data_IF_437918985106
#
_entry.id   IF_437918985106
#
_cell.length_a   1.000
_cell.length_b   1.000
_cell.length_c   1.000
_cell.angle_alpha   90.00
_cell.angle_beta   90.00
_cell.angle_gamma   90.00
#
_symmetry.space_group_name_H-M   'P 1'
#
loop_
_entity.id
_entity.type
_entity.pdbx_description
1 polymer ?
#
# COMPACT_ATOMS: atom_id res chain seq x y z
N UNK A 1 29.03 -20.71 0.36
CA UNK A 1 27.96 -20.98 -0.17
C UNK A 1 27.49 -19.17 -0.27
N UNK A 2 26.87 -19.29 -1.82
CA UNK A 2 26.36 -17.96 -2.33
C UNK A 2 25.32 -18.46 -2.34
N UNK A 3 24.90 -17.07 -1.37
CA UNK A 3 23.07 -16.73 -1.07
C UNK A 3 22.54 -16.85 -2.89
N UNK A 4 21.17 -17.43 -3.30
CA UNK A 4 20.82 -17.80 -4.03
C UNK A 4 20.07 -16.25 -4.09
N UNK A 5 20.45 -15.28 -5.41
CA UNK A 5 20.08 -14.10 -6.13
C UNK A 5 18.97 -14.02 -5.86
N UNK A 6 18.50 -13.15 -5.37
CA UNK A 6 16.81 -13.04 -5.11
C UNK A 6 15.95 -12.69 -6.76
N UNK A 7 15.05 -12.95 -6.79
CA UNK A 7 13.96 -12.53 -7.87
C UNK A 7 13.92 -10.79 -7.42
N UNK A 8 13.94 -9.91 -8.57
CA UNK A 8 13.69 -8.37 -8.33
C UNK A 8 12.19 -8.33 -7.66
N UNK A 9 11.02 -9.37 -7.27
CA UNK A 9 9.72 -9.13 -6.60
C UNK A 9 10.10 -9.79 -5.29
N UNK A 10 11.04 -10.50 -4.58
CA UNK A 10 11.28 -11.25 -3.59
C UNK A 10 11.92 -9.97 -2.59
N UNK A 11 12.76 -9.20 -3.79
CA UNK A 11 13.51 -8.16 -2.89
C UNK A 11 12.48 -7.08 -2.92
N UNK A 12 11.84 -6.83 -3.20
CA UNK A 12 10.78 -5.65 -3.46
C UNK A 12 9.96 -5.63 -1.98
N UNK A 13 9.45 -7.11 -2.52
CA UNK A 13 8.56 -7.68 -0.80
C UNK A 13 9.46 -7.61 0.65
N UNK A 14 10.60 -7.97 1.02
CA UNK A 14 11.67 -7.66 1.98
C UNK A 14 11.94 -6.49 1.72
N UNK A 15 11.75 -5.27 1.36
CA UNK A 15 11.73 -3.89 1.70
C UNK A 15 10.22 -3.41 2.21
N UNK A 16 9.20 -3.96 1.73
CA UNK A 16 7.81 -3.56 2.49
C UNK A 16 7.89 -4.04 3.92
N UNK A 17 8.51 -5.59 3.89
CA UNK A 17 8.82 -5.80 5.36
C UNK A 17 9.67 -5.53 6.64
N UNK A 18 10.57 -4.69 5.68
CA UNK A 18 11.61 -3.99 6.39
C UNK A 18 11.24 -2.51 6.65
N UNK A 19 10.12 -2.00 6.23
CA UNK A 19 9.60 -0.79 6.14
C UNK A 19 10.46 0.03 5.01
N UNK A 20 11.79 -0.44 4.24
CA UNK A 20 12.33 0.44 3.63
C UNK A 20 11.36 0.79 1.87
N UNK A 21 10.63 0.51 1.87
CA UNK A 21 9.42 0.92 0.90
C UNK A 21 7.68 0.28 1.42
N UNK A 22 7.07 1.33 0.51
CA UNK A 22 5.37 1.55 1.01
C UNK A 22 4.91 0.87 -0.06
N UNK A 23 3.39 0.69 0.11
CA UNK A 23 2.92 0.11 -0.97
C UNK A 23 1.31 0.58 -0.64
N UNK A 24 0.42 1.21 -1.07
CA UNK A 24 -0.60 1.82 -1.09
C UNK A 24 -2.07 0.61 -1.65
N UNK A 25 -3.18 1.23 -0.85
CA UNK A 25 -4.42 0.30 -1.44
C UNK A 25 -4.37 -0.38 -2.62
N UNK A 26 -4.16 0.42 -3.84
CA UNK A 26 -4.04 0.21 -5.13
C UNK A 26 -3.11 -0.38 -5.77
N UNK A 27 -2.17 -1.09 -4.67
CA UNK A 27 -1.09 -1.70 -4.87
C UNK A 27 0.71 -0.80 -5.45
N UNK A 28 0.53 0.33 -5.21
CA UNK A 28 1.55 1.31 -5.91
C UNK A 28 2.74 1.00 -4.66
N UNK A 29 4.02 0.89 -4.93
CA UNK A 29 4.93 1.13 -4.35
C UNK A 29 5.81 2.65 -4.66
N UNK A 30 6.73 2.79 -3.64
CA UNK A 30 7.60 3.99 -3.40
C UNK A 30 8.72 3.47 -2.38
N UNK A 31 9.53 3.97 -2.70
CA UNK A 31 10.54 3.89 -1.57
C UNK A 31 10.48 5.51 -0.78
N UNK A 32 9.99 6.24 -1.32
CA UNK A 32 10.13 7.86 -0.61
C UNK A 32 8.82 7.82 0.12
N UNK A 33 9.18 8.16 1.48
CA UNK A 33 8.11 8.22 2.66
C UNK A 33 7.50 9.15 2.39
N UNK A 34 7.56 10.90 1.78
CA UNK A 34 6.52 11.39 1.50
C UNK A 34 5.92 11.26 0.66
N UNK A 35 6.13 11.10 -0.50
CA UNK A 35 5.50 10.32 -1.29
C UNK A 35 4.25 9.44 -0.44
N UNK A 36 4.66 7.79 0.31
CA UNK A 36 4.34 6.79 0.49
C UNK A 36 2.99 7.79 1.66
N UNK A 37 3.28 9.02 2.50
CA UNK A 37 2.49 9.57 3.88
C UNK A 37 1.37 10.32 3.05
N UNK A 38 1.70 11.30 1.04
CA UNK A 38 0.65 12.03 0.80
C UNK A 38 0.02 10.76 0.12
N UNK A 39 0.02 9.78 -0.14
CA UNK A 39 -0.64 8.34 -0.71
C UNK A 39 -1.71 7.77 0.25
N UNK A 40 -1.42 7.61 2.07
CA UNK A 40 -1.73 7.22 2.91
C UNK A 40 -2.99 8.24 2.98
N UNK A 41 -2.42 9.79 3.16
CA UNK A 41 -3.40 10.75 3.49
C UNK A 41 -4.86 10.70 2.63
N UNK A 42 -4.69 10.77 0.97
CA UNK A 42 -5.35 10.49 0.22
C UNK A 42 -6.42 9.01 0.75
N UNK A 43 -6.38 8.21 0.53
CA UNK A 43 -6.54 6.93 1.06
C UNK A 43 -7.15 7.20 2.52
N UNK A 44 -7.04 8.06 3.29
CA UNK A 44 -8.25 8.34 4.21
C UNK A 44 -9.05 9.27 4.33
N UNK A 45 -8.82 10.10 3.30
CA UNK A 45 -9.59 11.15 2.09
C UNK A 45 -11.01 10.50 1.93
N UNK A 46 -10.21 9.63 0.79
CA UNK A 46 -11.38 8.83 0.01
C UNK A 46 -12.25 7.94 1.30
N UNK A 47 -11.60 7.19 2.04
CA UNK A 47 -12.14 6.07 3.17
C UNK A 47 -13.17 7.21 3.89
N UNK A 48 -13.22 8.59 4.28
CA UNK A 48 -13.65 9.41 4.93
C UNK A 48 -14.84 9.80 4.24
N UNK A 49 -15.18 9.56 2.58
CA UNK A 49 -15.83 9.72 1.54
C UNK A 49 -17.28 8.91 1.81
N UNK A 50 -16.28 7.48 1.43
CA UNK A 50 -17.09 6.55 1.14
C UNK A 50 -18.07 5.79 2.60
N UNK A 51 -16.94 6.48 3.69
CA UNK A 51 -17.99 6.22 5.34
C UNK A 51 -18.96 7.00 5.26
N UNK A 52 -19.36 8.05 4.26
CA UNK A 52 -19.93 9.11 4.58
C UNK A 52 -21.23 8.80 3.53
N UNK A 53 -20.90 7.79 2.83
CA UNK A 53 -22.11 7.07 1.56
C UNK A 53 -22.70 5.74 2.23
N UNK A 54 -22.02 5.63 3.57
CA UNK A 54 -22.18 4.45 4.16
C UNK A 54 -21.47 3.25 3.73
N UNK A 55 -20.63 2.71 3.11
CA UNK A 55 -20.05 2.48 2.32
C UNK A 55 -18.65 1.84 3.57
N UNK A 56 -18.52 0.49 4.08
CA UNK A 56 -17.91 -0.12 4.91
C UNK A 56 -17.76 -1.33 4.16
N UNK A 57 -16.19 -2.05 4.74
CA UNK A 57 -15.53 -3.41 3.90
C UNK A 57 -14.77 -3.01 3.14
N UNK A 58 -14.29 -4.46 2.44
CA UNK A 58 -13.27 -4.43 1.02
C UNK A 58 -14.24 -3.74 -0.18
N UNK A 59 -14.69 -2.50 -0.34
CA UNK A 59 -15.52 -2.03 -1.14
C UNK A 59 -17.08 -2.11 -0.85
N UNK A 60 -17.85 -1.90 -0.52
CA UNK A 60 -18.83 -2.04 -0.03
C UNK A 60 -20.11 -0.88 -0.60
N UNK A 61 -21.26 -1.27 -1.49
CA UNK A 61 -21.96 -2.21 -1.09
C UNK A 61 -21.95 -3.01 -2.49
N UNK A 62 -21.99 -4.41 -2.46
CA UNK A 62 -22.50 -5.33 -3.38
C UNK A 62 -24.25 -4.77 -3.12
N UNK A 63 -24.93 -4.85 -3.96
CA UNK A 63 -26.36 -5.04 -4.17
C UNK A 63 -26.60 -6.89 -4.42
#
# INVERSE_FOLDING_TARGET
>A
MSTPEKSRRQQEDEALERGEAYQDVEGRRTEDPGAGAAHARGEADRNAEHLRHGEVGPGAPAQ
#
